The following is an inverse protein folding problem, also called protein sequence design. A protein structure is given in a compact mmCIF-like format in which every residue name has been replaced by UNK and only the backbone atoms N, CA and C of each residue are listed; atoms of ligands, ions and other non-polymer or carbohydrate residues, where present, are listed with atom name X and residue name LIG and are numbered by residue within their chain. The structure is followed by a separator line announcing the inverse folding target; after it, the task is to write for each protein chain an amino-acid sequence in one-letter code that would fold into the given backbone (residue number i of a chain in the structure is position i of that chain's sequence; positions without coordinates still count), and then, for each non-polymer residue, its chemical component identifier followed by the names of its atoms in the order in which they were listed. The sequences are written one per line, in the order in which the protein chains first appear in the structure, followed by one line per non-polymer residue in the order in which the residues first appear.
data_IF_312049511166
#
_entry.id   IF_312049511166
#
_cell.length_a   1.000
_cell.length_b   1.000
_cell.length_c   1.000
_cell.angle_alpha   90.00
_cell.angle_beta   90.00
_cell.angle_gamma   90.00
#
_symmetry.space_group_name_H-M   'P 1'
#
loop_
_entity.id
_entity.type
_entity.pdbx_description
1 polymer ?
#
# COMPACT_ATOMS: atom_id res chain seq x y z
N UNK A 1 -13.17 -14.78 14.05
CA UNK A 1 -11.77 -15.62 13.64
C UNK A 1 -10.76 -14.58 14.17
N UNK A 2 -9.84 -14.99 14.28
CA UNK A 2 -8.86 -14.11 15.04
C UNK A 2 -7.70 -13.69 13.71
N UNK A 3 -7.11 -12.89 13.84
CA UNK A 3 -6.25 -12.31 12.53
C UNK A 3 -4.57 -13.46 12.88
N UNK A 4 -3.83 -14.11 11.86
CA UNK A 4 -2.88 -15.03 12.12
C UNK A 4 -1.17 -14.51 12.11
N UNK A 5 -0.62 -14.24 12.86
CA UNK A 5 0.62 -13.66 12.94
C UNK A 5 1.65 -14.85 12.24
N UNK A 6 2.13 -14.40 10.73
CA UNK A 6 2.89 -15.32 10.04
C UNK A 6 4.53 -14.84 10.13
N UNK A 7 4.83 -13.37 10.49
CA UNK A 7 6.14 -13.45 10.58
C UNK A 7 6.50 -11.89 11.20
N UNK A 8 6.97 -12.40 12.16
CA UNK A 8 7.96 -11.37 13.42
C UNK A 8 9.42 -11.18 13.25
N UNK A 9 9.40 -10.34 13.64
CA UNK A 9 11.02 -9.12 13.21
C UNK A 9 11.07 -8.48 14.87
N UNK A 10 12.42 -8.69 16.00
CA UNK A 10 12.81 -8.19 16.62
C UNK A 10 13.45 -6.75 16.37
N UNK A 11 13.94 -5.56 17.17
CA UNK A 11 14.71 -4.53 17.27
C UNK A 11 15.58 -4.27 16.33
N UNK A 12 16.59 -5.41 16.06
CA UNK A 12 17.55 -5.40 15.07
C UNK A 12 17.03 -5.96 13.50
N UNK A 13 15.50 -6.38 13.80
CA UNK A 13 14.79 -6.76 12.32
C UNK A 13 15.53 -8.14 11.86
N UNK A 14 15.74 -9.45 13.26
CA UNK A 14 15.82 -10.26 12.98
C UNK A 14 14.35 -11.18 12.67
N UNK A 15 14.31 -11.85 12.16
CA UNK A 15 12.98 -12.93 11.97
C UNK A 15 12.99 -14.26 13.57
N UNK A 16 12.09 -13.62 14.42
CA UNK A 16 12.47 -14.19 15.84
C UNK A 16 10.89 -15.13 15.93
N UNK A 17 9.93 -14.96 14.69
CA UNK A 17 9.10 -16.32 14.56
C UNK A 17 8.52 -15.79 12.97
N UNK A 18 7.78 -16.83 12.68
CA UNK A 18 7.43 -17.18 11.28
C UNK A 18 8.13 -17.16 10.37
N UNK A 19 7.32 -16.69 8.66
CA UNK A 19 8.62 -16.25 8.23
C UNK A 19 8.24 -15.64 6.53
N UNK A 20 8.82 -14.68 5.45
CA UNK A 20 8.86 -14.00 4.77
C UNK A 20 7.74 -14.62 3.69
N UNK A 21 8.28 -15.89 3.62
CA UNK A 21 7.60 -16.50 2.48
C UNK A 21 5.92 -17.00 2.92
N UNK A 22 5.40 -17.05 4.05
CA UNK A 22 4.46 -17.25 4.81
C UNK A 22 3.45 -16.19 4.47
N UNK A 23 4.32 -14.80 4.87
CA UNK A 23 3.48 -13.58 4.43
C UNK A 23 3.48 -13.34 2.94
N UNK A 24 4.45 -13.23 1.91
CA UNK A 24 4.25 -13.57 0.40
C UNK A 24 3.31 -14.61 0.32
N UNK A 25 2.87 -15.72 0.70
CA UNK A 25 1.81 -16.45 0.02
C UNK A 25 0.59 -16.18 0.98
N UNK A 26 0.63 -15.46 1.62
CA UNK A 26 -0.88 -15.08 2.32
C UNK A 26 -1.36 -13.35 1.71
N UNK A 27 -0.20 -12.58 1.56
CA UNK A 27 -0.64 -11.72 0.54
C UNK A 27 -1.30 -12.32 -0.79
N UNK A 28 -0.40 -12.47 -1.87
CA UNK A 28 -0.51 -14.16 -2.73
C UNK A 28 -2.22 -14.26 -2.57
N UNK A 29 -2.47 -14.42 -2.18
CA UNK A 29 -4.31 -15.29 -1.47
C UNK A 29 -5.15 -14.12 -1.16
N UNK A 30 -4.81 -12.85 -1.57
CA UNK A 30 -5.64 -11.39 -0.90
C UNK A 30 -5.52 -11.78 0.18
N UNK A 31 -5.03 -11.69 1.17
CA UNK A 31 -4.76 -11.52 2.48
C UNK A 31 -5.04 -9.90 3.38
N UNK A 32 -5.79 -9.44 4.24
CA UNK A 32 -5.39 -8.35 4.94
C UNK A 32 -4.20 -8.16 5.93
N UNK A 33 -4.04 -7.37 5.55
CA UNK A 33 -2.47 -6.90 6.93
C UNK A 33 -2.55 -6.18 7.81
N UNK A 34 -2.15 -6.42 8.79
CA UNK A 34 -2.64 -5.56 10.19
C UNK A 34 -0.55 -5.89 10.56
N UNK A 35 -0.35 -4.52 10.50
CA UNK A 35 1.30 -4.75 11.02
C UNK A 35 0.79 -3.96 12.90
N UNK A 36 1.84 -4.88 13.73
CA UNK A 36 1.75 -4.41 14.88
C UNK A 36 2.76 -3.89 15.51
N UNK A 37 3.42 -2.91 15.81
CA UNK A 37 4.76 -2.65 16.48
C UNK A 37 4.64 -2.09 18.32
N UNK A 38 5.51 -1.88 18.65
CA UNK A 38 6.02 -1.65 20.35
C UNK A 38 7.21 -0.47 20.07
N UNK A 39 7.17 0.36 20.69
CA UNK A 39 7.64 1.71 21.01
C UNK A 39 7.98 2.24 21.65
N UNK A 40 8.70 3.09 22.78
CA UNK A 40 8.19 3.65 23.86
C UNK A 40 8.09 5.62 23.35
N UNK A 41 7.05 5.87 24.90
CA UNK A 41 7.01 7.37 24.00
C UNK A 41 7.98 8.47 23.89
N UNK A 42 8.56 8.28 24.83
CA UNK A 42 9.65 9.41 24.84
C UNK A 42 10.95 8.96 23.89
N UNK A 43 10.40 7.94 22.78
CA UNK A 43 11.74 7.50 21.80
C UNK A 43 11.19 7.85 20.59
N UNK A 44 9.63 8.29 20.79
CA UNK A 44 9.11 8.38 19.48
C UNK A 44 8.28 9.45 18.87
N UNK A 45 7.44 9.81 19.73
CA UNK A 45 5.97 10.43 20.24
C UNK A 45 6.61 11.79 20.65
N UNK A 46 7.02 11.75 21.65
CA UNK A 46 7.25 12.99 22.58
C UNK A 46 8.71 12.73 23.27
N UNK A 47 9.82 12.78 22.29
CA UNK A 47 10.97 12.75 23.20
C UNK A 47 11.80 14.21 23.74
N UNK A 48 10.89 15.32 24.24
CA UNK A 48 11.14 15.83 25.47
C UNK A 48 10.45 15.44 27.04
N UNK A 49 9.88 14.28 26.88
CA UNK A 49 8.76 13.94 27.74
C UNK A 49 9.67 13.09 28.41
N UNK A 50 9.70 12.95 29.61
CA UNK A 50 9.89 11.90 30.64
C UNK A 50 9.61 10.70 30.57
N UNK A 51 8.26 10.08 29.77
CA UNK A 51 7.58 8.97 30.30
C UNK A 51 8.04 7.90 29.34
N UNK A 52 8.77 6.72 29.83
CA UNK A 52 9.18 5.68 28.66
C UNK A 52 8.04 4.88 28.59
N UNK A 53 6.70 5.33 28.71
CA UNK A 53 5.46 4.02 28.75
C UNK A 53 5.78 3.15 27.12
N UNK A 54 5.52 2.14 27.31
CA UNK A 54 5.76 1.33 26.10
C UNK A 54 4.43 1.32 25.28
N UNK A 55 4.64 2.03 24.10
CA UNK A 55 3.26 2.27 23.57
C UNK A 55 2.89 0.79 22.62
N UNK A 56 1.53 -0.01 22.51
CA UNK A 56 1.63 -1.05 21.13
C UNK A 56 0.64 -0.14 20.37
N UNK A 57 1.33 -0.14 19.00
CA UNK A 57 0.38 0.70 17.98
C UNK A 57 -0.01 -1.35 16.61
N UNK A 58 -1.03 -0.82 16.43
CA UNK A 58 -1.97 -1.78 15.29
C UNK A 58 -2.34 -1.07 14.22
N UNK A 59 -1.28 -0.95 12.66
CA UNK A 59 -1.81 -0.08 12.24
C UNK A 59 -2.25 -0.82 10.76
N UNK A 60 -3.53 -0.53 9.99
CA UNK A 60 -3.85 -1.32 9.14
C UNK A 60 -3.50 -1.01 7.79
N UNK A 61 -2.67 -1.76 6.79
CA UNK A 61 -2.57 -1.85 5.71
C UNK A 61 -3.34 -2.29 4.60
N UNK A 62 -3.61 -1.49 3.84
CA UNK A 62 -5.01 -1.80 2.88
C UNK A 62 -4.53 -2.13 1.72
N UNK A 63 -3.77 -1.69 1.48
CA UNK A 63 -3.03 -2.02 -0.18
C UNK A 63 -2.20 -3.03 0.31
N UNK A 64 -1.69 -3.45 -0.61
CA UNK A 64 -0.37 -4.79 -0.40
C UNK A 64 0.05 -5.44 -1.60
N UNK A 65 1.09 -5.25 -1.91
CA UNK A 65 2.22 -5.48 -2.44
C UNK A 65 2.85 -7.19 -2.68
N UNK A 66 2.44 -7.74 -3.91
CA UNK A 66 3.16 -8.94 -4.01
C UNK A 66 4.11 -8.40 -4.91
N UNK A 67 5.79 -9.12 -4.93
CA UNK A 67 6.90 -8.25 -5.67
C UNK A 67 7.53 -9.67 -6.60
N UNK A 68 7.44 -10.10 -7.76
CA UNK A 68 8.01 -10.87 -8.21
C UNK A 68 8.02 -12.10 -7.13
N UNK A 69 6.69 -12.69 -6.91
CA UNK A 69 6.47 -13.26 -5.82
C UNK A 69 7.21 -14.15 -4.45
N UNK A 70 7.43 -13.06 -4.16
CA UNK A 70 8.40 -13.28 -3.30
C UNK A 70 9.10 -11.94 -2.13
N UNK A 71 8.28 -10.97 -2.55
CA UNK A 71 8.51 -9.51 -1.58
C UNK A 71 7.37 -9.16 -1.53
N UNK A 72 6.92 -9.12 0.18
CA UNK A 72 5.89 -8.09 0.43
C UNK A 72 5.66 -6.99 0.66
N UNK A 73 5.20 -5.96 0.33
CA UNK A 73 5.11 -4.55 0.92
C UNK A 73 3.65 -4.08 0.96
N UNK A 74 3.04 -3.56 1.70
CA UNK A 74 2.19 -2.83 2.22
C UNK A 74 2.07 -1.25 2.31
N UNK A 75 0.94 -0.50 2.24
CA UNK A 75 0.84 0.99 2.29
C UNK A 75 -0.73 1.26 2.81
N UNK A 76 -0.67 2.07 3.85
CA UNK A 76 -1.92 2.64 4.47
C UNK A 76 -2.28 3.81 3.45
N UNK A 77 -3.47 3.77 3.25
CA UNK A 77 -4.21 4.18 1.92
C UNK A 77 -4.63 5.72 2.47
N UNK A 78 -5.42 5.31 3.93
CA UNK A 78 -6.68 6.74 4.31
C UNK A 78 -5.85 6.82 5.57
N UNK A 79 -4.68 7.46 5.59
CA UNK A 79 -3.99 8.01 7.11
C UNK A 79 -3.59 9.50 6.71
N UNK A 80 -4.65 10.29 7.50
CA UNK A 80 -4.34 11.82 7.90
C UNK A 80 -3.12 11.56 8.85
N UNK A 81 -2.27 12.55 9.00
CA UNK A 81 -1.07 12.62 10.09
C UNK A 81 -1.76 12.60 11.33
N UNK A 82 -1.65 12.07 12.55
CA UNK A 82 -1.98 12.73 14.00
C UNK A 82 -0.90 12.97 15.09
N UNK A 83 -1.39 14.04 15.84
CA UNK A 83 -0.63 14.46 16.68
C UNK A 83 -1.07 13.84 17.91
N UNK A 84 -0.37 12.62 18.47
CA UNK A 84 -1.33 12.24 19.83
C UNK A 84 -0.93 13.37 21.23
N UNK A 85 -1.83 13.55 22.07
CA UNK A 85 -2.72 11.67 22.03
C UNK A 85 -4.30 12.22 21.34
N UNK A 86 -4.41 13.51 20.56
CA UNK A 86 -6.04 13.74 20.90
C UNK A 86 -6.42 15.00 19.71
N UNK A 87 -4.93 14.98 18.16
CA UNK A 87 -4.90 16.15 17.35
C UNK A 87 -4.69 15.52 16.23
N UNK A 88 -5.06 16.27 14.88
CA UNK A 88 -4.22 16.30 13.42
C UNK A 88 -3.37 17.05 13.63
N UNK A 89 -2.16 16.49 12.61
CA UNK A 89 -1.30 17.72 12.23
C UNK A 89 -1.84 18.49 11.64
N UNK A 90 -1.39 20.00 11.74
CA UNK A 90 -2.01 20.97 11.10
C UNK A 90 -1.77 20.84 9.37
N UNK A 91 -2.57 21.32 8.81
CA UNK A 91 -2.58 21.51 7.30
C UNK A 91 -3.08 20.28 6.84
N UNK A 92 -3.70 20.57 5.35
CA UNK A 92 -4.37 19.60 4.61
C UNK A 92 -3.60 18.64 3.82
N UNK A 93 -3.44 17.43 4.49
CA UNK A 93 -2.55 16.71 3.71
C UNK A 93 -2.46 14.42 4.41
N UNK A 94 -2.09 13.94 3.47
CA UNK A 94 -2.01 12.42 3.78
C UNK A 94 -0.48 12.51 4.37
N UNK A 95 -0.75 10.78 4.75
CA UNK A 95 0.12 10.40 5.05
C UNK A 95 0.45 8.84 4.39
N UNK A 96 1.26 8.55 3.66
CA UNK A 96 1.04 6.98 2.98
C UNK A 96 2.57 6.75 3.21
N UNK A 97 1.91 5.57 4.83
CA UNK A 97 3.14 4.79 5.62
C UNK A 97 3.09 3.82 4.66
N UNK A 98 4.64 3.30 3.86
CA UNK A 98 4.94 1.89 3.51
C UNK A 98 5.47 1.38 4.20
N UNK A 99 5.60 0.00 4.56
CA UNK A 99 6.11 -1.40 4.97
C UNK A 99 6.84 -2.60 4.38
N UNK A 100 7.88 -2.36 4.00
CA UNK A 100 8.42 -3.43 3.53
C UNK A 100 8.14 -4.87 4.97
N UNK A 101 8.40 -6.09 4.32
CA UNK A 101 8.77 -7.31 5.09
C UNK A 101 9.82 -7.34 6.13
N UNK A 102 10.37 -6.79 5.23
CA UNK A 102 11.69 -6.78 5.83
C UNK A 102 12.24 -5.68 7.39
N UNK A 103 11.18 -4.93 7.45
CA UNK A 103 10.69 -3.48 8.50
C UNK A 103 11.44 -2.39 8.42
N UNK A 104 11.99 -2.36 6.37
CA UNK A 104 11.94 -1.29 6.22
C UNK A 104 11.05 -0.27 6.33
N UNK A 105 10.97 1.43 6.59
CA UNK A 105 9.90 1.91 6.26
C UNK A 105 9.89 2.95 5.13
N UNK A 106 8.54 3.80 4.86
CA UNK A 106 8.91 4.79 3.89
C UNK A 106 7.17 5.88 4.23
N UNK A 107 7.49 7.28 3.84
CA UNK A 107 6.11 7.64 3.79
C UNK A 107 6.18 8.92 2.89
N UNK A 108 5.20 8.87 2.29
CA UNK A 108 4.68 9.77 1.30
C UNK A 108 3.78 10.89 2.12
N UNK A 109 3.87 12.19 1.53
CA UNK A 109 2.92 12.92 2.43
C UNK A 109 2.39 14.37 1.34
N UNK A 110 1.70 13.86 0.40
CA UNK A 110 1.07 15.01 -0.76
C UNK A 110 0.38 15.73 0.53
N UNK A 111 0.36 16.87 0.01
CA UNK A 111 -0.33 18.32 0.22
C UNK A 111 -1.60 18.60 -0.37
N UNK A 112 -2.71 18.64 0.54
CA UNK A 112 -4.30 18.67 -0.24
C UNK A 112 -5.02 20.18 -0.32
N UNK A 113 -3.94 20.74 0.55
CA UNK A 113 -4.42 22.11 0.35
C UNK A 113 -4.66 22.55 -0.48
N UNK A 114 -3.98 22.22 -2.04
CA UNK A 114 -4.37 22.99 -3.29
C UNK A 114 -3.21 24.31 -3.41
N UNK A 115 -2.51 24.26 -2.61
CA UNK A 115 -1.41 25.29 -2.55
C UNK A 115 -0.22 24.62 -3.82
N UNK A 116 0.30 25.37 -4.69
CA UNK A 116 1.42 25.29 -5.09
C UNK A 116 2.52 25.55 -4.42
N UNK A 117 3.42 24.46 -4.33
CA UNK A 117 4.98 24.60 -3.96
C UNK A 117 5.80 24.10 -4.62
N UNK A 118 7.15 25.55 -4.65
CA UNK A 118 7.63 25.99 -5.92
C UNK A 118 9.23 25.30 -5.79
N UNK A 119 9.14 24.01 -4.76
CA UNK A 119 10.60 23.25 -4.75
C UNK A 119 11.04 21.92 -6.13
N UNK A 120 12.15 22.16 -6.53
CA UNK A 120 12.55 21.11 -7.53
C UNK A 120 12.46 19.78 -6.85
N UNK A 121 11.81 18.98 -8.03
CA UNK A 121 11.79 17.66 -7.57
C UNK A 121 12.55 16.40 -8.04
N UNK A 122 13.37 15.93 -7.03
CA UNK A 122 14.54 15.21 -6.90
C UNK A 122 15.07 14.40 -5.37
N UNK A 123 16.12 14.61 -5.18
CA UNK A 123 17.05 14.06 -4.05
C UNK A 123 17.11 15.16 -3.29
N UNK A 124 16.53 15.20 -1.91
CA UNK A 124 16.48 16.39 -0.67
C UNK A 124 17.63 15.86 0.11
N UNK A 125 18.28 16.58 1.09
CA UNK A 125 19.19 16.48 2.13
C UNK A 125 18.49 15.64 3.16
N UNK A 126 19.27 14.47 3.56
CA UNK A 126 18.68 13.68 4.43
C UNK A 126 18.99 14.37 6.10
N UNK A 127 18.17 14.87 6.16
CA UNK A 127 18.23 15.04 8.30
C UNK A 127 17.88 13.73 8.95
N UNK A 128 19.16 13.45 9.60
CA UNK A 128 18.52 12.83 10.76
C UNK A 128 18.31 13.21 12.13
N UNK A 129 17.49 12.55 13.10
CA UNK A 129 16.86 13.42 14.09
C UNK A 129 17.83 12.66 15.53
N UNK A 130 18.68 13.54 15.39
CA UNK A 130 19.41 13.39 16.51
C UNK A 130 18.67 13.08 18.13
N UNK A 131 17.78 13.46 18.46
CA UNK A 131 16.69 13.10 19.38
C UNK A 131 15.90 11.40 19.29
N UNK A 132 16.32 10.99 18.40
CA UNK A 132 15.25 9.70 17.77
C UNK A 132 16.40 8.75 17.76
N UNK A 133 17.12 8.51 18.44
CA UNK A 133 18.73 7.23 18.30
C UNK A 133 17.79 6.13 17.13
N UNK A 134 16.44 5.37 17.64
CA UNK A 134 16.01 4.55 16.69
C UNK A 134 15.61 4.75 15.44
N UNK A 135 15.25 6.10 14.91
CA UNK A 135 15.21 6.42 13.46
C UNK A 135 16.28 6.97 12.88
N UNK A 136 16.26 6.53 11.44
CA UNK A 136 17.15 6.34 11.03
C UNK A 136 16.76 6.56 9.34
N UNK A 137 17.15 7.72 9.09
CA UNK A 137 16.91 7.96 7.48
C UNK A 137 17.36 7.67 6.51
N UNK A 138 17.25 7.14 5.26
CA UNK A 138 18.55 6.72 4.34
C UNK A 138 18.06 7.78 3.09
N UNK A 139 17.47 8.32 2.65
CA UNK A 139 16.81 9.42 1.71
C UNK A 139 15.66 10.33 2.14
N UNK A 140 15.60 11.15 0.84
CA UNK A 140 14.49 12.16 1.30
C UNK A 140 14.02 12.45 -0.07
N UNK A 141 12.86 12.73 -0.65
CA UNK A 141 12.61 13.17 -2.41
C UNK A 141 12.05 14.18 -1.79
N UNK A 142 11.79 15.26 -2.95
CA UNK A 142 10.58 16.18 -2.87
C UNK A 142 10.51 17.07 -1.97
N UNK A 143 11.36 17.27 -1.29
CA UNK A 143 11.10 17.85 0.31
C UNK A 143 10.29 19.43 0.40
N UNK A 144 10.64 20.24 -0.71
CA UNK A 144 10.08 21.46 -0.59
C UNK A 144 8.56 21.86 -1.78
N UNK A 145 8.45 20.26 -2.18
CA UNK A 145 7.42 20.56 -2.92
C UNK A 145 6.08 19.93 -2.86
N UNK A 146 4.90 19.94 -3.61
CA UNK A 146 3.78 19.23 -2.83
C UNK A 146 3.81 17.31 -2.44
N UNK A 147 4.42 16.77 -2.98
CA UNK A 147 4.57 15.23 -2.35
C UNK A 147 5.88 14.99 -2.13
N UNK A 148 6.15 15.37 -0.70
CA UNK A 148 7.94 15.23 -0.09
C UNK A 148 7.21 13.78 0.25
N UNK A 149 8.37 13.01 0.13
CA UNK A 149 9.09 11.50 0.64
C UNK A 149 10.00 11.29 1.31
N UNK A 150 10.13 10.06 2.06
CA UNK A 150 11.60 9.14 3.05
C UNK A 150 11.41 8.24 2.73
N UNK A 151 12.40 7.88 2.87
CA UNK A 151 12.85 6.44 2.97
C UNK A 151 13.52 6.24 4.55
N UNK A 152 13.37 5.26 5.03
CA UNK A 152 13.59 5.11 6.85
C UNK A 152 13.71 3.72 7.71
N UNK A 153 14.07 3.45 8.46
CA UNK A 153 14.21 2.37 9.84
C UNK A 153 13.87 3.13 10.48
N UNK A 154 12.66 3.32 11.62
CA UNK A 154 12.81 3.27 12.98
C UNK A 154 12.42 1.63 13.87
N UNK A 155 13.67 1.62 14.51
CA UNK A 155 14.16 0.38 14.96
C UNK A 155 12.91 -0.15 16.41
N UNK A 156 11.71 -0.32 15.71
CA UNK A 156 10.72 -0.31 16.93
C UNK A 156 11.26 -2.21 18.10
N UNK A 157 10.73 -1.70 19.08
CA UNK A 157 10.79 -3.30 19.97
C UNK A 157 10.45 -4.64 19.24
N UNK A 158 9.18 -4.70 18.08
CA UNK A 158 8.72 -5.31 17.62
C UNK A 158 8.33 -5.34 16.45
N UNK A 159 8.56 -6.01 15.11
CA UNK A 159 7.25 -5.60 14.49
C UNK A 159 6.28 -6.97 14.36
N UNK A 160 5.50 -7.23 14.39
CA UNK A 160 4.41 -8.69 14.10
C UNK A 160 3.46 -8.08 12.77
N UNK A 161 3.54 -9.18 11.61
CA UNK A 161 2.80 -8.94 10.44
C UNK A 161 1.50 -9.93 10.99
N UNK A 162 0.34 -9.38 10.88
CA UNK A 162 -1.24 -9.96 11.29
C UNK A 162 -1.49 -10.03 10.35
N UNK A 163 -2.12 -11.67 9.48
CA UNK A 163 -2.63 -11.22 8.41
C UNK A 163 -4.05 -12.09 8.45
N UNK A 164 -5.32 -11.64 7.79
CA UNK A 164 -6.69 -12.55 7.53
C UNK A 164 -6.55 -13.15 6.25
N UNK A 165 -6.35 -14.78 6.12
CA UNK A 165 -6.23 -15.06 5.03
C UNK A 165 -7.57 -15.70 4.79
N UNK A 166 -8.65 -15.21 4.18
CA UNK A 166 -9.98 -15.76 4.43
C UNK A 166 -10.81 -15.14 2.91
N UNK A 167 -10.02 -14.68 1.88
CA UNK A 167 -10.56 -14.22 0.89
C UNK A 167 -10.35 -15.70 -0.14
N UNK A 168 -11.58 -15.99 -0.78
CA UNK A 168 -11.23 -17.10 -1.99
C UNK A 168 -11.66 -16.22 -3.50
N UNK A 169 -10.43 -16.70 -4.01
CA UNK A 169 -10.74 -16.16 -5.58
C UNK A 169 -11.68 -17.03 -6.23
N UNK A 170 -12.41 -16.14 -7.26
CA UNK A 170 -13.96 -16.72 -7.82
C UNK A 170 -13.11 -16.40 -9.09
N UNK A 171 -12.68 -15.90 -9.48
CA UNK A 171 -12.72 -15.32 -11.37
C UNK A 171 -10.74 -15.20 -11.10
N UNK A 172 -9.73 -15.13 -12.00
CA UNK A 172 -8.88 -14.78 -12.85
C UNK A 172 -9.11 -15.07 -14.30
N UNK A 173 -8.62 -13.41 -14.43
CA UNK A 173 -7.90 -12.96 -15.64
C UNK A 173 -6.71 -12.73 -16.51
N UNK A 174 -6.40 -13.00 -17.66
CA UNK A 174 -5.43 -12.21 -18.36
C UNK A 174 -6.07 -10.78 -18.37
N UNK A 175 -4.61 -9.92 -19.47
CA UNK A 175 -4.73 -8.86 -19.56
C UNK A 175 -6.02 -8.46 -20.65
N UNK A 176 -6.03 -9.80 -21.47
CA UNK A 176 -6.77 -9.75 -22.75
C UNK A 176 -8.70 -10.41 -22.32
N UNK A 177 -8.96 -10.42 -20.88
CA UNK A 177 -9.85 -10.79 -20.30
C UNK A 177 -10.07 -12.22 -20.56
N UNK A 178 -9.34 -13.52 -21.04
CA UNK A 178 -9.39 -14.66 -21.16
C UNK A 178 -9.49 -15.19 -19.68
N UNK A 179 -10.35 -15.89 -19.25
CA UNK A 179 -10.48 -16.64 -18.46
C UNK A 179 -9.58 -17.51 -18.03
N UNK A 180 -8.73 -17.46 -16.71
CA UNK A 180 -7.46 -18.36 -16.68
C UNK A 180 -7.79 -19.39 -15.28
N UNK A 181 -8.75 -18.86 -14.43
CA UNK A 181 -9.65 -19.75 -13.03
C UNK A 181 -11.15 -19.03 -12.74
N UNK A 182 -11.65 -19.88 -12.45
CA UNK A 182 -13.06 -19.35 -11.98
C UNK A 182 -14.17 -19.16 -12.95
N UNK A 183 -15.21 -18.76 -12.47
CA UNK A 183 -16.41 -17.76 -13.12
C UNK A 183 -16.91 -16.45 -13.08
N UNK A 184 -17.45 -15.65 -13.81
CA UNK A 184 -17.52 -14.32 -13.85
C UNK A 184 -19.14 -14.56 -13.47
N UNK A 185 -19.50 -15.32 -13.52
CA UNK A 185 -21.40 -15.78 -12.84
C UNK A 185 -20.41 -15.89 -11.28
N UNK A 186 -19.91 -16.91 -10.76
CA UNK A 186 -19.81 -17.05 -9.48
C UNK A 186 -19.37 -15.58 -8.81
N UNK A 187 -18.79 -15.23 -9.12
CA UNK A 187 -18.21 -14.20 -8.58
C UNK A 187 -19.22 -12.95 -8.77
N UNK A 188 -20.67 -12.58 -10.01
CA UNK A 188 -20.96 -11.91 -10.02
C UNK A 188 -22.60 -12.09 -8.70
N UNK A 189 -22.27 -13.85 -8.93
CA UNK A 189 -23.43 -14.36 -7.73
C UNK A 189 -22.98 -14.02 -6.23
N UNK A 190 -21.83 -14.48 -5.71
CA UNK A 190 -21.41 -14.26 -4.57
C UNK A 190 -21.64 -12.48 -3.89
N UNK A 191 -20.90 -11.81 -5.06
CA UNK A 191 -21.61 -9.90 -4.52
C UNK A 191 -23.05 -9.74 -5.03
N UNK A 192 -23.84 -10.28 -5.10
CA UNK A 192 -25.03 -9.99 -5.69
C UNK A 192 -25.71 -10.73 -3.93
N UNK A 193 -25.59 -11.65 -3.37
CA UNK A 193 -25.07 -12.25 -2.52
C UNK A 193 -24.71 -11.12 -1.22
N UNK A 194 -24.25 -10.54 -1.41
CA UNK A 194 -23.35 -8.90 -0.71
C UNK A 194 -22.22 -9.67 -0.02
N UNK A 195 -21.11 -10.02 -0.99
CA UNK A 195 -19.70 -10.16 -0.48
C UNK A 195 -18.81 -9.48 -0.73
N UNK A 196 -17.94 -9.45 0.11
CA UNK A 196 -17.13 -8.02 -0.10
C UNK A 196 -16.64 -8.55 -1.34
N UNK A 197 -15.87 -7.82 -1.99
CA UNK A 197 -14.81 -8.02 -3.33
C UNK A 197 -13.47 -7.32 -3.17
N UNK A 198 -12.70 -7.99 -3.27
CA UNK A 198 -11.00 -7.47 -3.44
C UNK A 198 -10.47 -7.93 -4.72
N UNK A 199 -9.60 -7.37 -5.41
CA UNK A 199 -9.02 -7.30 -6.74
C UNK A 199 -7.54 -7.46 -6.38
N UNK A 200 -6.86 -8.59 -6.92
CA UNK A 200 -5.26 -8.60 -7.27
C UNK A 200 -5.10 -8.12 -8.91
N UNK A 201 -4.44 -6.97 -8.84
CA UNK A 201 -3.90 -6.57 -10.49
C UNK A 201 -2.75 -6.39 -10.53
N UNK A 202 -2.28 -7.42 -11.55
CA UNK A 202 -1.04 -7.48 -12.24
C UNK A 202 -0.94 -6.27 -13.17
N UNK A 203 0.58 -6.07 -12.66
CA UNK A 203 1.27 -4.92 -13.33
C UNK A 203 0.64 -3.49 -13.79
N UNK A 204 0.09 -3.13 -12.80
CA UNK A 204 -0.45 -1.53 -12.25
C UNK A 204 0.14 -0.87 -12.15
N UNK A 205 1.42 -1.24 -11.62
CA UNK A 205 2.51 0.16 -12.08
C UNK A 205 3.59 0.14 -12.63
N UNK A 206 3.48 -1.09 -13.77
CA UNK A 206 4.55 -1.00 -14.79
C UNK A 206 4.76 0.46 -15.46
N UNK A 207 3.67 1.54 -15.90
CA UNK A 207 4.44 2.67 -16.15
C UNK A 207 5.24 3.26 -15.21
N UNK A 208 5.20 3.50 -14.09
CA UNK A 208 6.30 3.78 -12.67
C UNK A 208 7.37 3.51 -13.28
N UNK A 209 8.17 2.21 -13.97
CA UNK A 209 9.29 2.21 -14.27
C UNK A 209 10.04 2.93 -14.82
N UNK A 210 11.49 3.09 -14.22
CA UNK A 210 12.45 3.94 -14.90
C UNK A 210 12.44 4.01 -16.58
N UNK A 211 13.18 5.00 -17.19
CA UNK A 211 13.20 4.95 -18.68
C UNK A 211 14.05 4.09 -19.36
N UNK A 212 13.64 3.28 -19.65
CA UNK A 212 14.70 1.70 -20.35
C UNK A 212 14.66 0.97 -19.54
N UNK A 213 14.41 0.74 -18.39
CA UNK A 213 13.71 0.03 -17.05
C UNK A 213 12.99 -0.97 -17.77
N UNK A 214 13.09 -2.81 -17.58
CA UNK A 214 12.00 -3.45 -17.38
C UNK A 214 11.38 -3.53 -15.88
N UNK A 215 9.85 -2.96 -16.37
CA UNK A 215 8.73 -3.00 -15.06
C UNK A 215 9.21 -4.60 -14.00
N UNK A 216 9.32 -4.44 -12.56
CA UNK A 216 9.31 -5.76 -12.02
C UNK A 216 7.99 -6.19 -11.87
N UNK A 217 8.07 -7.73 -12.22
CA UNK A 217 6.72 -8.57 -11.89
C UNK A 217 5.92 -8.12 -10.62
N UNK A 218 4.97 -7.50 -10.30
CA UNK A 218 3.98 -7.08 -9.35
C UNK A 218 2.70 -7.57 -9.05
N UNK A 219 2.11 -7.44 -8.24
CA UNK A 219 0.45 -7.66 -8.25
C UNK A 219 -0.10 -6.77 -6.97
N UNK A 220 -0.87 -5.99 -7.06
CA UNK A 220 -1.66 -4.66 -6.31
C UNK A 220 -3.01 -5.55 -5.69
N UNK A 221 -3.06 -5.65 -4.27
CA UNK A 221 -4.23 -6.68 -3.81
C UNK A 221 -4.92 -5.29 -3.15
N UNK A 222 -6.09 -4.43 -3.42
CA UNK A 222 -6.89 -3.86 -3.31
C UNK A 222 -8.59 -4.18 -3.31
N UNK A 223 -9.21 -3.48 -1.91
CA UNK A 223 -10.35 -3.76 -1.79
C UNK A 223 -11.43 -3.04 -3.17
N UNK A 224 -12.10 -3.49 -3.02
CA UNK A 224 -13.51 -3.11 -3.90
C UNK A 224 -14.45 -2.24 -3.07
N UNK A 225 -14.80 -1.46 -4.00
CA UNK A 225 -16.45 -0.73 -3.42
C UNK A 225 -17.42 -0.90 -4.23
N UNK A 226 -18.29 0.06 -5.47
CA UNK A 226 -19.14 0.04 -6.01
C UNK A 226 -18.98 -0.92 -7.20
N UNK A 227 -19.69 -1.94 -7.34
CA UNK A 227 -19.79 -3.00 -8.26
C UNK A 227 -21.05 -2.78 -9.28
N UNK A 228 -21.23 -3.28 -10.11
CA UNK A 228 -22.15 -3.32 -11.76
C UNK A 228 -21.94 -4.52 -11.63
N UNK A 229 -23.02 -5.47 -12.33
CA UNK A 229 -22.80 -6.87 -13.33
C UNK A 229 -24.16 -6.24 -14.53
N UNK A 230 -23.46 -6.69 -15.55
CA UNK A 230 -24.03 -6.58 -16.91
C UNK A 230 -24.68 -8.09 -17.21
N UNK A 231 -25.74 -8.92 -16.76
CA UNK A 231 -26.26 -9.78 -16.85
C UNK A 231 -26.57 -10.13 -18.47
N UNK A 232 -26.74 -9.39 -19.79
CA UNK A 232 -26.71 -10.04 -20.93
C UNK A 232 -25.23 -10.14 -21.54
N UNK A 233 -24.46 -9.44 -21.02
CA UNK A 233 -22.68 -9.46 -21.29
C UNK A 233 -22.46 -10.22 -20.61
N UNK A 234 -22.83 -10.97 -19.37
CA UNK A 234 -21.91 -10.86 -18.63
C UNK A 234 -20.60 -10.68 -18.14
N UNK A 235 -20.78 -9.15 -18.16
CA UNK A 235 -19.41 -8.72 -17.72
C UNK A 235 -19.66 -7.57 -16.22
N UNK A 236 -18.66 -7.59 -15.50
CA UNK A 236 -18.77 -7.33 -14.02
C UNK A 236 -17.50 -6.25 -13.88
N UNK A 237 -17.80 -5.27 -13.35
CA UNK A 237 -17.09 -4.07 -13.29
C UNK A 237 -17.09 -3.49 -11.60
N UNK A 238 -16.12 -3.05 -11.03
CA UNK A 238 -15.49 -2.86 -9.88
C UNK A 238 -14.87 -1.35 -9.55
N UNK A 239 -15.17 -0.48 -9.22
CA UNK A 239 -14.62 0.63 -8.74
C UNK A 239 -13.88 0.51 -7.49
N UNK A 240 -12.72 0.29 -7.07
CA UNK A 240 -12.17 0.38 -5.80
C UNK A 240 -11.95 1.43 -4.75
N UNK A 241 -11.56 0.94 -3.52
CA UNK A 241 -11.03 2.09 -2.79
C UNK A 241 -9.58 2.68 -3.54
N UNK A 242 -9.82 4.22 -2.70
CA UNK A 242 -8.03 4.51 -3.21
C UNK A 242 -6.81 3.61 -2.68
N UNK A 243 -6.09 3.82 -3.80
CA UNK A 243 -4.96 3.15 -3.52
C UNK A 243 -4.12 4.03 -3.91
N UNK A 244 -2.69 3.85 -3.99
CA UNK A 244 -1.75 4.40 -3.72
C UNK A 244 -0.90 3.77 -4.86
N UNK A 245 -0.26 4.04 -6.11
CA UNK A 245 0.86 3.25 -6.91
C UNK A 245 2.63 3.97 -6.48
N UNK A 246 3.21 2.77 -6.07
CA UNK A 246 4.55 2.79 -6.00
C UNK A 246 5.48 2.07 -7.06
N UNK A 247 6.69 2.44 -7.50
CA UNK A 247 7.48 1.80 -8.21
C UNK A 247 7.60 0.49 -7.69
N UNK A 248 7.73 -0.67 -7.92
CA UNK A 248 7.82 -2.35 -7.54
C UNK A 248 9.04 -2.40 -7.54
N UNK A 249 9.67 -2.70 -6.11
CA UNK A 249 10.97 -2.91 -5.85
C UNK A 249 11.58 -3.85 -4.50
N UNK A 250 12.43 -4.28 -4.50
CA UNK A 250 12.93 -5.42 -2.68
C UNK A 250 14.45 -4.47 -2.32
N UNK A 251 13.83 -3.53 -1.10
CA UNK A 251 12.83 -2.91 -0.62
C UNK A 251 11.96 -2.25 -1.49
N UNK A 252 10.43 -1.96 -0.90
CA UNK A 252 9.70 -0.89 -2.01
C UNK A 252 9.89 0.34 -1.45
N UNK A 253 10.07 1.23 -1.80
CA UNK A 253 10.78 2.91 -1.52
C UNK A 253 9.51 3.95 -2.51
N UNK A 254 9.54 5.18 -1.75
CA UNK A 254 9.40 6.18 -2.65
C UNK A 254 10.69 6.82 -3.53
N UNK A 255 10.66 7.52 -3.97
CA UNK A 255 11.00 8.18 -4.82
C UNK A 255 10.70 9.57 -5.71
N UNK A 256 11.11 10.34 -6.44
CA UNK A 256 10.98 11.59 -7.60
C UNK A 256 10.29 10.71 -8.30
N UNK A 257 8.65 11.31 -8.54
CA UNK A 257 8.18 10.27 -9.73
C UNK A 257 7.58 9.59 -9.42
N UNK A 258 8.20 8.64 -8.78
CA UNK A 258 8.26 7.11 -8.35
C UNK A 258 6.46 6.85 -7.79
N UNK A 259 5.91 7.15 -7.38
CA UNK A 259 4.86 7.05 -6.86
C UNK A 259 3.49 8.03 -7.01
N UNK A 260 2.05 7.90 -7.24
CA UNK A 260 0.77 8.87 -7.35
C UNK A 260 0.20 8.00 -6.33
N UNK A 261 -1.12 8.57 -6.46
CA UNK A 261 -2.87 7.77 -6.31
C UNK A 261 -3.44 8.26 -6.65
N UNK A 262 -5.02 7.46 -6.43
CA UNK A 262 -5.80 7.24 -7.32
C UNK A 262 -6.68 5.97 -7.23
N UNK A 263 -7.70 6.18 -8.07
CA UNK A 263 -8.64 5.00 -7.91
C UNK A 263 -8.93 3.77 -9.48
N UNK A 264 -9.03 2.90 -9.04
CA UNK A 264 -9.40 2.09 -10.29
C UNK A 264 -11.06 1.56 -10.44
N UNK A 265 -11.34 1.62 -11.74
CA UNK A 265 -12.43 0.76 -12.49
C UNK A 265 -11.62 -0.49 -12.77
N UNK A 266 -11.76 -1.76 -12.18
CA UNK A 266 -11.34 -2.73 -13.09
C UNK A 266 -12.95 -3.79 -14.14
N UNK A 267 -12.30 -4.31 -15.12
CA UNK A 267 -13.57 -5.09 -15.27
C UNK A 267 -13.00 -6.46 -15.63
N UNK A 268 -14.34 -7.44 -15.95
CA UNK A 268 -13.87 -8.68 -15.93
C UNK A 268 -13.18 -9.45 -17.30
N UNK A 269 -13.07 -8.07 -18.78
CA UNK A 269 -12.87 -8.54 -19.59
C UNK A 269 -11.42 -7.64 -19.87
N UNK A 270 -10.54 -7.49 -18.65
CA UNK A 270 -8.85 -7.06 -18.96
C UNK A 270 -9.02 -5.44 -19.11
N UNK A 271 -10.14 -5.10 -19.05
CA UNK A 271 -10.18 -3.03 -19.19
C UNK A 271 -9.97 -3.05 -17.67
N UNK A 272 -8.99 -2.12 -17.45
CA UNK A 272 -8.75 -1.07 -16.54
C UNK A 272 -8.48 0.17 -16.46
N UNK A 273 -8.89 1.21 -15.96
CA UNK A 273 -9.17 2.61 -16.10
C UNK A 273 -8.68 3.37 -14.53
N UNK A 274 -7.50 3.59 -14.84
CA UNK A 274 -7.12 4.15 -13.52
C UNK A 274 -7.65 5.93 -13.33
N UNK A 275 -7.87 6.29 -12.48
CA UNK A 275 -8.08 7.82 -12.33
C UNK A 275 -6.84 8.38 -11.44
N UNK A 276 -6.09 9.31 -12.34
CA UNK A 276 -4.61 9.18 -11.69
C UNK A 276 -5.02 10.58 -10.43
N UNK A 277 -4.76 10.96 -9.73
CA UNK A 277 -4.15 12.16 -8.81
C UNK A 277 -2.72 12.26 -8.77
N UNK A 278 -2.44 13.31 -9.89
CA UNK A 278 -0.93 13.41 -9.55
C UNK A 278 -0.70 14.31 -8.13
N UNK A 279 0.53 13.59 -7.43
CA UNK A 279 0.61 14.23 -6.16
C UNK A 279 0.99 15.57 -6.17
N UNK A 280 1.94 15.99 -7.04
CA UNK A 280 2.63 17.30 -6.88
C UNK A 280 1.20 18.36 -7.90
N UNK A 281 0.83 17.66 -8.14
CA UNK A 281 -0.66 19.07 -8.67
C UNK A 281 -1.85 18.81 -8.59
N UNK A 282 -2.37 17.57 -7.58
CA UNK A 282 -3.53 17.17 -7.52
C UNK A 282 -4.74 16.99 -8.62
N UNK A 283 -3.90 17.59 -10.09
CA UNK A 283 -4.95 17.58 -11.21
C UNK A 283 -5.12 15.79 -11.66
N UNK A 284 -6.22 15.58 -12.07
CA UNK A 284 -6.85 14.29 -12.03
C UNK A 284 -6.76 13.91 -14.28
N UNK A 285 -6.18 12.72 -13.83
CA UNK A 285 -6.51 11.79 -15.98
C UNK A 285 -7.08 10.85 -15.34
N UNK A 286 -7.32 10.39 -16.65
CA UNK A 286 -7.93 9.02 -16.81
C UNK A 286 -6.72 8.31 -17.71
N UNK A 287 -6.11 7.19 -17.12
CA UNK A 287 -5.60 6.57 -18.00
C UNK A 287 -5.72 5.11 -18.34
N UNK A 288 -6.22 5.02 -19.15
CA UNK A 288 -6.63 2.89 -19.69
C UNK A 288 -5.41 2.15 -19.20
N UNK A 289 -5.94 0.90 -19.39
CA UNK A 289 -4.33 -0.07 -19.25
C UNK A 289 -5.39 -1.85 -19.44
N UNK A 290 -4.91 -2.56 -19.90
CA UNK A 290 -5.03 -4.06 -19.49
C UNK A 290 -4.29 -4.43 -18.92
N UNK A 291 -4.97 -5.10 -18.35
CA UNK A 291 -4.52 -5.50 -16.90
C UNK A 291 -4.99 -7.35 -16.64
N UNK A 292 -3.94 -7.99 -16.52
CA UNK A 292 -4.53 -9.34 -15.71
C UNK A 292 -4.93 -9.26 -13.76
N UNK A 293 -6.37 -9.45 -13.94
CA UNK A 293 -7.01 -9.68 -12.37
C UNK A 293 -7.32 -10.64 -12.09
N UNK A 294 -7.24 -10.67 -10.44
CA UNK A 294 -7.75 -11.85 -9.85
C UNK A 294 -9.04 -11.17 -8.81
N UNK A 295 -9.95 -11.88 -8.58
CA UNK A 295 -11.29 -11.19 -8.01
C UNK A 295 -11.32 -12.55 -7.11
N UNK A 296 -11.79 -11.72 -5.94
CA UNK A 296 -11.77 -12.60 -4.33
C UNK A 296 -12.83 -12.10 -3.61
N UNK A 297 -13.87 -12.67 -2.84
CA UNK A 297 -14.87 -12.51 -2.01
C UNK A 297 -14.65 -13.31 -0.75
N UNK A 298 -15.80 -12.54 0.04
CA UNK A 298 -15.71 -12.72 1.87
C UNK A 298 -17.08 -12.67 2.13
#
# INVERSE_FOLDING_TARGET
MSGQMVLQLDSDRNVIAGNAAALAGAIGNGADLRVYTEFKHNEHIDTSSDSPELIKEVAEFNITYLIDDSWTAAIMGLRQPVSLPASFVSGSSMSFFLYNQNGQQAIARPYLDGQSRAGEQGAGSVSQHPDMPKMRNHDSWDVETNAPSANFVYDFETYRYCVHDHWTEKLAHDENGNVQSGSVVELADAFAEGAAVKLGISGLCDALAEDGGAAMRHEVFIQGGSGYYYTEKQLYIMGTHPLVRVRPGKPMAYTSGGWDFGWVIARTDGRVVYRRCDPYTLAFEDIEMQCGVRWFVR
#
